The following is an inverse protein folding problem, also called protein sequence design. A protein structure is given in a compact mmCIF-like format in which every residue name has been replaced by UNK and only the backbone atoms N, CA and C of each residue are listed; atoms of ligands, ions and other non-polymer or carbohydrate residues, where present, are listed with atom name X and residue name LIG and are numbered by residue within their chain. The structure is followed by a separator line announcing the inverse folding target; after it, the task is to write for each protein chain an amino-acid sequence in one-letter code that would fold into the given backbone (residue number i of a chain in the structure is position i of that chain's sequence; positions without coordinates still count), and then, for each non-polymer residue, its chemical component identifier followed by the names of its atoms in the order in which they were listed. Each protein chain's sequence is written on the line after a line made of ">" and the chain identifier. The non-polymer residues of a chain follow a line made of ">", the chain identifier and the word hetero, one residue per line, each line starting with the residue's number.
data_IF_648900217780
#
_entry.id   IF_648900217780
#
_cell.length_a   1.000
_cell.length_b   1.000
_cell.length_c   1.000
_cell.angle_alpha   90.00
_cell.angle_beta   90.00
_cell.angle_gamma   90.00
#
_symmetry.space_group_name_H-M   'P 1'
#
loop_
_entity.id
_entity.type
_entity.pdbx_description
1 polymer ?
#
# COMPACT_ATOMS: atom_id res chain seq x y z
N UNK A 1 11.65 17.94 55.42
CA UNK A 1 10.76 18.81 55.82
C UNK A 1 11.71 19.85 54.25
N UNK A 2 11.26 20.06 53.55
CA UNK A 2 11.96 21.51 52.71
C UNK A 2 10.84 21.66 51.30
N UNK A 3 9.79 22.42 51.73
CA UNK A 3 9.10 23.87 50.20
C UNK A 3 8.08 22.70 49.36
N UNK A 4 6.84 22.95 49.28
CA UNK A 4 5.61 23.63 49.25
C UNK A 4 5.89 25.30 48.75
N UNK A 5 5.94 25.05 47.59
CA UNK A 5 5.52 26.44 46.45
C UNK A 5 5.26 26.21 45.60
N UNK A 6 3.99 26.33 44.99
CA UNK A 6 3.57 26.60 44.04
C UNK A 6 1.91 26.30 43.88
N UNK A 7 1.17 27.50 44.79
CA UNK A 7 0.00 27.83 44.71
C UNK A 7 -0.23 29.44 44.67
N UNK A 8 -0.11 29.64 42.88
CA UNK A 8 -0.34 31.59 42.89
C UNK A 8 -0.10 30.94 41.26
N UNK A 9 -1.27 30.89 40.29
CA UNK A 9 -1.90 31.81 38.97
C UNK A 9 -3.31 31.27 38.62
N UNK A 10 -4.28 31.73 39.83
CA UNK A 10 -5.78 31.97 39.50
C UNK A 10 -6.01 33.74 39.35
N UNK A 11 -5.79 34.01 37.90
CA UNK A 11 -6.81 35.41 37.19
C UNK A 11 -5.81 35.74 36.04
N UNK A 12 -7.06 35.09 35.28
CA UNK A 12 -6.64 36.64 33.66
C UNK A 12 -7.82 35.45 33.12
N UNK A 13 -9.23 36.25 33.24
CA UNK A 13 -9.77 37.04 32.49
C UNK A 13 -10.00 36.83 31.53
N UNK A 14 -10.92 35.85 30.83
CA UNK A 14 -11.80 36.89 30.26
C UNK A 14 -11.84 37.98 29.05
N UNK A 15 -11.64 37.45 27.49
CA UNK A 15 -12.13 38.09 26.77
C UNK A 15 -11.41 37.80 25.30
N UNK A 16 -12.48 36.73 24.59
CA UNK A 16 -12.23 37.17 22.90
C UNK A 16 -13.70 36.84 22.43
N UNK A 17 -14.33 37.22 21.70
CA UNK A 17 -15.21 37.38 21.17
C UNK A 17 -15.61 36.27 20.11
N UNK A 18 -17.09 35.09 20.06
CA UNK A 18 -17.73 35.31 19.04
C UNK A 18 -17.95 36.41 18.21
N UNK A 19 -17.91 36.66 17.01
CA UNK A 19 -18.36 36.73 15.45
C UNK A 19 -16.97 37.38 14.95
N UNK A 20 -17.10 36.39 13.66
CA UNK A 20 -16.86 36.44 12.05
C UNK A 20 -17.16 35.31 11.10
N UNK A 21 -18.33 35.55 10.71
CA UNK A 21 -18.81 34.83 9.39
C UNK A 21 -18.57 36.45 8.45
N UNK A 22 -18.31 35.85 7.07
CA UNK A 22 -17.78 36.39 5.84
C UNK A 22 -17.07 37.08 5.76
N UNK A 23 -16.53 37.27 4.49
CA UNK A 23 -17.21 36.91 2.93
C UNK A 23 -15.45 36.79 1.92
N UNK A 24 -15.56 35.90 1.68
CA UNK A 24 -14.47 35.45 0.60
C UNK A 24 -15.41 35.57 -0.78
N UNK A 25 -16.35 36.34 -1.73
CA UNK A 25 -16.51 36.66 -2.53
C UNK A 25 -15.56 36.60 -3.74
N UNK A 26 -14.92 35.26 -4.24
CA UNK A 26 -14.42 35.55 -5.62
C UNK A 26 -14.73 35.47 -6.80
N UNK A 27 -15.07 36.18 -7.57
CA UNK A 27 -15.97 36.18 -9.05
C UNK A 27 -14.98 35.68 -10.37
N UNK A 28 -14.73 34.52 -10.52
CA UNK A 28 -14.31 34.12 -11.84
C UNK A 28 -14.87 32.86 -12.14
N UNK A 29 -15.98 33.17 -13.11
CA UNK A 29 -17.30 32.09 -13.58
C UNK A 29 -17.70 32.61 -15.04
N UNK A 30 -16.70 33.15 -15.88
CA UNK A 30 -17.17 33.16 -16.96
C UNK A 30 -16.91 32.07 -18.15
N UNK A 31 -16.52 31.29 -17.63
CA UNK A 31 -16.13 29.90 -18.58
C UNK A 31 -18.02 29.76 -19.34
N UNK A 32 -17.33 29.88 -20.58
CA UNK A 32 -18.34 29.97 -21.34
C UNK A 32 -18.42 28.43 -21.77
N UNK A 33 -20.60 28.71 -21.77
CA UNK A 33 -21.36 27.75 -22.36
C UNK A 33 -20.75 26.84 -23.25
N UNK A 34 -20.50 26.13 -23.14
CA UNK A 34 -19.76 25.26 -24.44
C UNK A 34 -19.54 23.53 -23.81
N UNK A 35 -19.99 22.98 -22.92
CA UNK A 35 -20.27 21.30 -23.32
C UNK A 35 -21.84 20.86 -22.56
N UNK A 36 -22.78 20.62 -22.96
CA UNK A 36 -23.55 19.68 -22.90
C UNK A 36 -22.84 18.24 -22.52
N UNK A 37 -21.55 18.29 -21.83
CA UNK A 37 -21.32 16.82 -21.31
C UNK A 37 -22.89 16.36 -20.77
N UNK A 38 -23.59 15.87 -21.70
CA UNK A 38 -24.28 14.44 -21.26
C UNK A 38 -24.37 14.29 -20.14
N UNK A 39 -25.20 14.10 -19.29
CA UNK A 39 -25.56 12.82 -18.36
C UNK A 39 -25.39 11.58 -19.67
N UNK A 40 -24.49 11.06 -20.29
CA UNK A 40 -24.85 9.94 -20.96
C UNK A 40 -25.34 9.06 -19.88
N UNK A 41 -26.02 7.83 -20.17
CA UNK A 41 -26.18 6.67 -19.90
C UNK A 41 -24.91 5.97 -19.62
N UNK A 42 -24.25 5.99 -18.41
CA UNK A 42 -23.22 5.31 -17.68
C UNK A 42 -23.64 3.60 -18.01
N UNK A 43 -24.22 2.92 -19.13
CA UNK A 43 -24.58 2.34 -19.39
C UNK A 43 -22.97 1.68 -20.32
N UNK A 44 -22.29 0.96 -18.94
CA UNK A 44 -20.88 0.74 -19.46
C UNK A 44 -19.73 0.95 -18.48
N UNK A 45 -19.42 0.35 -17.27
CA UNK A 45 -19.11 -1.23 -16.95
C UNK A 45 -18.84 -1.90 -15.81
N UNK A 46 -20.05 -1.36 -14.62
CA UNK A 46 -19.85 -2.32 -13.59
C UNK A 46 -21.44 -3.30 -13.59
N UNK A 47 -22.65 -3.19 -14.67
CA UNK A 47 -23.42 -4.01 -14.67
C UNK A 47 -23.16 -5.26 -15.29
N UNK A 48 -22.08 -6.04 -14.33
CA UNK A 48 -21.49 -7.37 -14.95
C UNK A 48 -22.71 -8.17 -15.63
N UNK A 49 -23.04 -9.80 -16.36
CA UNK A 49 -23.60 -10.67 -16.85
C UNK A 49 -24.45 -10.65 -15.66
N UNK A 50 -26.11 -10.48 -15.85
CA UNK A 50 -26.84 -10.94 -15.03
C UNK A 50 -26.76 -12.46 -14.58
N UNK A 51 -25.74 -13.49 -15.47
CA UNK A 51 -25.55 -14.11 -14.82
C UNK A 51 -23.37 -14.02 -15.32
N UNK A 52 -23.22 -14.78 -13.89
CA UNK A 52 -21.37 -14.99 -14.60
C UNK A 52 -21.37 -15.99 -15.64
N UNK A 53 -20.08 -16.10 -16.77
CA UNK A 53 -19.57 -16.48 -17.60
C UNK A 53 -18.71 -16.84 -17.63
N UNK A 54 -18.03 -16.24 -16.63
CA UNK A 54 -16.70 -16.52 -16.26
C UNK A 54 -15.95 -16.00 -14.65
N UNK A 55 -15.35 -16.32 -14.04
CA UNK A 55 -15.08 -16.03 -12.79
C UNK A 55 -15.00 -14.51 -12.20
N UNK A 56 -14.17 -14.13 -13.82
CA UNK A 56 -13.95 -12.40 -13.32
C UNK A 56 -14.82 -11.89 -13.22
N UNK A 57 -16.44 -12.27 -13.84
CA UNK A 57 -17.61 -11.69 -13.65
C UNK A 57 -17.95 -11.48 -12.30
N UNK A 58 -17.29 -12.55 -10.77
CA UNK A 58 -17.89 -12.61 -9.81
C UNK A 58 -16.03 -12.45 -8.95
N UNK A 59 -15.38 -11.01 -9.58
CA UNK A 59 -14.59 -10.31 -8.67
C UNK A 59 -15.10 -9.31 -8.18
N UNK A 60 -14.77 -9.50 -7.00
CA UNK A 60 -15.52 -8.14 -6.40
C UNK A 60 -14.75 -6.86 -5.50
N UNK A 61 -13.27 -7.49 -6.24
CA UNK A 61 -12.16 -6.79 -6.15
C UNK A 61 -11.60 -6.61 -4.71
N UNK A 62 -12.17 -7.43 -4.02
CA UNK A 62 -11.34 -7.66 -3.03
C UNK A 62 -10.48 -9.20 -3.09
N UNK A 63 -9.33 -9.05 -2.65
CA UNK A 63 -8.50 -9.95 -2.47
C UNK A 63 -8.35 -11.17 -1.56
N UNK A 64 -8.52 -10.44 -0.43
CA UNK A 64 -8.00 -11.65 0.58
C UNK A 64 -9.19 -12.68 0.92
N UNK A 65 -9.81 -12.58 0.56
CA UNK A 65 -11.42 -13.11 1.04
C UNK A 65 -11.00 -14.20 0.10
N UNK A 66 -10.54 -14.63 -1.33
CA UNK A 66 -10.25 -15.55 -2.08
C UNK A 66 -11.03 -15.43 -3.59
N UNK A 67 -10.33 -16.32 -4.36
CA UNK A 67 -10.68 -15.93 -5.89
C UNK A 67 -12.45 -16.72 -6.03
N UNK A 68 -13.23 -15.73 -6.24
CA UNK A 68 -14.41 -16.31 -6.71
C UNK A 68 -14.93 -17.08 -7.58
N UNK A 69 -15.39 -18.22 -8.02
CA UNK A 69 -15.81 -18.89 -9.15
C UNK A 69 -17.21 -18.86 -9.59
N UNK A 70 -17.15 -18.63 -11.19
CA UNK A 70 -19.10 -18.81 -11.66
C UNK A 70 -19.00 -20.03 -11.79
N UNK A 71 -19.89 -20.30 -10.95
CA UNK A 71 -20.66 -21.90 -10.83
C UNK A 71 -21.91 -21.75 -11.00
N UNK A 72 -23.15 -21.21 -11.87
CA UNK A 72 -24.11 -20.74 -12.48
C UNK A 72 -24.91 -22.03 -12.11
N UNK A 73 -24.89 -23.27 -11.83
CA UNK A 73 -25.68 -24.62 -11.37
C UNK A 73 -25.29 -25.35 -9.75
N UNK A 74 -24.49 -24.29 -8.88
CA UNK A 74 -24.08 -24.71 -7.53
C UNK A 74 -24.89 -23.88 -6.69
N UNK A 75 -25.09 -25.11 -5.92
CA UNK A 75 -26.19 -24.42 -4.86
C UNK A 75 -25.61 -23.55 -3.69
N UNK A 76 -24.81 -23.39 -3.80
CA UNK A 76 -23.86 -22.37 -2.32
C UNK A 76 -23.84 -21.18 -3.55
N UNK A 77 -24.68 -20.85 -4.70
CA UNK A 77 -23.79 -19.81 -5.60
C UNK A 77 -24.80 -19.04 -5.80
N UNK A 78 -24.45 -18.07 -5.62
CA UNK A 78 -25.77 -16.63 -5.58
C UNK A 78 -26.97 -16.39 -6.72
N UNK A 79 -27.52 -15.50 -6.94
CA UNK A 79 -28.04 -15.34 -8.17
C UNK A 79 -27.62 -14.96 -9.40
N UNK A 80 -26.51 -14.75 -9.37
CA UNK A 80 -25.49 -14.12 -10.46
C UNK A 80 -24.80 -15.59 -10.85
N UNK A 81 -24.91 -17.21 -9.52
CA UNK A 81 -23.74 -18.31 -10.48
C UNK A 81 -22.30 -17.83 -9.83
N UNK A 82 -21.81 -16.78 -8.61
CA UNK A 82 -21.14 -16.88 -8.48
C UNK A 82 -21.03 -17.52 -6.69
N UNK A 83 -20.07 -18.09 -6.73
CA UNK A 83 -19.52 -18.38 -5.32
C UNK A 83 -18.43 -18.00 -5.24
N UNK A 84 -18.30 -17.60 -3.72
CA UNK A 84 -17.08 -16.99 -3.14
C UNK A 84 -15.86 -18.12 -2.70
N UNK A 85 -14.60 -17.81 -2.37
CA UNK A 85 -13.68 -18.90 -2.06
C UNK A 85 -14.04 -19.94 -1.16
N UNK A 86 -13.69 -21.21 -1.07
CA UNK A 86 -13.66 -22.13 0.33
C UNK A 86 -12.12 -21.67 1.51
N UNK A 87 -11.39 -20.93 0.59
CA UNK A 87 -9.97 -21.13 1.42
C UNK A 87 -9.11 -19.68 1.29
N UNK A 88 -8.96 -18.83 2.16
CA UNK A 88 -8.10 -17.53 2.25
C UNK A 88 -7.48 -17.11 0.78
N UNK A 89 -6.99 -15.93 0.41
CA UNK A 89 -5.63 -16.17 -1.05
C UNK A 89 -4.78 -16.28 -0.42
N UNK A 90 -4.42 -15.96 0.51
CA UNK A 90 -2.58 -16.32 1.11
C UNK A 90 -2.16 -17.84 1.60
N UNK A 91 -1.20 -17.89 1.80
CA UNK A 91 -0.50 -19.34 2.60
C UNK A 91 -0.76 -18.27 4.28
N UNK A 92 -0.77 -19.91 5.22
CA UNK A 92 -0.84 -19.61 6.74
C UNK A 92 0.04 -18.15 7.04
N UNK A 93 1.33 -18.23 6.27
CA UNK A 93 2.36 -17.40 6.58
C UNK A 93 2.88 -16.15 6.06
N UNK A 94 2.08 -16.07 5.00
CA UNK A 94 1.61 -14.90 4.02
C UNK A 94 0.77 -13.91 5.12
N UNK A 95 1.25 -12.52 4.76
CA UNK A 95 0.05 -11.54 5.23
C UNK A 95 -0.65 -10.76 4.55
N UNK A 96 -1.79 -10.92 4.12
CA UNK A 96 -2.81 -10.70 2.76
C UNK A 96 -2.82 -9.13 3.18
N UNK A 97 -2.30 -8.63 1.69
CA UNK A 97 -2.76 -6.86 1.58
C UNK A 97 -3.75 -6.68 0.85
N UNK A 98 -4.81 -6.27 0.64
CA UNK A 98 -6.00 -5.75 -0.11
C UNK A 98 -5.37 -4.67 -0.79
N UNK A 99 -4.76 -3.89 -0.15
CA UNK A 99 -4.71 -2.26 -1.04
C UNK A 99 -3.88 -3.22 -2.62
N UNK A 100 -2.57 -4.39 -2.13
CA UNK A 100 -1.62 -4.44 -3.30
C UNK A 100 -2.14 -5.83 -3.47
N UNK A 101 -3.36 -6.07 -3.27
CA UNK A 101 -3.94 -6.94 -3.89
C UNK A 101 -2.98 -8.49 -4.02
N UNK A 102 -2.34 -8.79 -3.11
CA UNK A 102 -1.50 -9.48 -3.08
C UNK A 102 -1.04 -10.39 -1.77
N UNK A 103 -0.68 -11.75 -1.53
CA UNK A 103 -0.24 -11.81 -0.32
C UNK A 103 1.65 -11.41 -0.33
N UNK A 104 2.01 -10.71 0.96
CA UNK A 104 3.02 -10.69 1.76
C UNK A 104 3.54 -11.36 2.50
N UNK A 105 4.99 -12.01 1.94
CA UNK A 105 6.25 -12.84 2.61
C UNK A 105 6.74 -11.88 3.49
N UNK A 106 7.57 -12.56 4.02
CA UNK A 106 8.73 -11.99 5.59
C UNK A 106 9.52 -10.94 4.50
N UNK A 107 9.89 -11.89 3.56
CA UNK A 107 10.76 -10.72 2.39
C UNK A 107 9.99 -9.90 1.33
N UNK A 108 8.63 -9.09 1.62
CA UNK A 108 8.31 -8.41 1.46
C UNK A 108 8.31 -7.27 2.27
N UNK A 109 8.14 -7.56 3.46
CA UNK A 109 8.34 -6.65 4.89
C UNK A 109 9.73 -6.16 5.00
N UNK A 110 10.81 -7.48 5.47
CA UNK A 110 12.26 -7.15 5.92
C UNK A 110 12.75 -7.91 5.32
N UNK A 111 13.03 -7.43 3.64
CA UNK A 111 14.27 -7.94 2.89
C UNK A 111 15.08 -7.11 2.54
N UNK A 112 15.05 -6.39 2.94
CA UNK A 112 16.63 -5.30 3.28
C UNK A 112 16.28 -4.91 4.29
N UNK A 113 17.30 -5.39 5.20
CA UNK A 113 17.51 -5.26 6.75
C UNK A 113 18.20 -4.25 6.83
N UNK A 114 19.37 -3.92 5.98
CA UNK A 114 19.85 -2.69 6.34
C UNK A 114 19.62 -1.40 5.72
N UNK A 115 18.63 -1.42 4.35
CA UNK A 115 18.46 0.13 4.17
C UNK A 115 19.26 0.41 3.18
N UNK A 116 19.87 -0.40 2.41
CA UNK A 116 20.40 -0.07 1.11
C UNK A 116 19.93 -0.24 0.13
N UNK A 117 18.76 -0.53 -0.09
CA UNK A 117 18.17 -0.64 -1.30
C UNK A 117 18.31 -2.27 -2.29
N UNK A 118 19.21 -2.98 -1.53
CA UNK A 118 19.18 -4.39 -2.36
C UNK A 118 18.62 -5.32 -1.46
N UNK A 119 17.61 -6.20 -1.90
CA UNK A 119 16.82 -7.27 -1.46
C UNK A 119 17.93 -8.47 -0.76
N UNK A 120 18.08 -8.76 0.24
CA UNK A 120 19.00 -10.09 0.45
C UNK A 120 19.28 -11.57 -0.51
N UNK A 121 20.12 -12.52 -0.92
CA UNK A 121 20.32 -13.49 -1.63
C UNK A 121 18.83 -14.31 -0.87
N UNK A 122 18.56 -14.16 0.61
CA UNK A 122 17.43 -15.41 1.56
C UNK A 122 16.12 -15.39 0.88
N UNK A 123 15.90 -13.82 0.15
CA UNK A 123 14.78 -13.27 -0.34
C UNK A 123 14.50 -13.10 -1.80
N UNK A 124 15.77 -13.70 -2.05
CA UNK A 124 15.88 -14.03 -4.27
C UNK A 124 16.80 -12.74 -4.86
N UNK A 125 17.31 -11.29 -3.54
CA UNK A 125 17.49 -10.46 -4.47
C UNK A 125 19.32 -10.85 -4.23
N UNK A 126 20.12 -10.18 -4.79
CA UNK A 126 21.41 -9.86 -5.00
C UNK A 126 22.40 -9.21 -3.76
N UNK A 127 22.15 -8.85 -2.56
CA UNK A 127 22.84 -8.39 -1.35
C UNK A 127 23.16 -9.80 -0.96
N UNK A 128 24.67 -9.89 -0.92
CA UNK A 128 25.22 -10.54 -0.30
C UNK A 128 25.44 -10.69 1.58
N UNK A 129 25.05 -9.46 1.82
CA UNK A 129 25.42 -9.36 3.53
C UNK A 129 24.03 -8.07 3.58
N UNK A 130 23.37 -8.53 3.48
CA UNK A 130 21.91 -7.55 4.57
C UNK A 130 21.78 -6.85 6.29
N UNK A 131 23.19 -7.41 6.51
CA UNK A 131 23.47 -6.57 7.65
C UNK A 131 24.57 -5.19 7.60
N UNK A 132 24.81 -5.01 6.62
CA UNK A 132 26.12 -3.43 6.06
C UNK A 132 25.43 -2.74 5.47
N UNK A 133 24.66 -2.08 5.24
CA UNK A 133 24.71 -0.95 4.36
C UNK A 133 25.98 -0.62 3.17
N UNK A 134 27.18 -0.91 3.38
CA UNK A 134 27.69 -0.51 2.59
C UNK A 134 28.53 -2.15 1.59
N UNK A 135 27.80 -3.06 1.67
CA UNK A 135 27.87 -3.79 1.18
C UNK A 135 26.87 -4.52 0.01
N UNK A 136 26.85 -4.10 -1.38
CA UNK A 136 25.46 -4.40 -2.25
C UNK A 136 26.19 -4.39 -3.49
N UNK A 137 24.96 -4.64 -4.00
CA UNK A 137 24.94 -4.71 -5.83
C UNK A 137 25.52 -3.74 -6.71
N UNK A 138 26.81 -3.68 -6.87
CA UNK A 138 27.28 -2.23 -7.46
C UNK A 138 28.05 -1.31 -6.47
N UNK A 139 28.24 -2.03 -5.40
CA UNK A 139 28.75 -0.89 -4.51
C UNK A 139 30.44 -0.76 -4.98
N UNK A 140 31.55 0.76 -3.95
CA UNK A 140 32.73 0.54 -4.83
C UNK A 140 33.81 -0.45 -3.71
N UNK A 141 34.85 -0.78 -4.68
CA UNK A 141 35.18 -2.25 -3.39
C UNK A 141 36.24 -1.15 -3.12
N UNK A 142 36.26 -1.88 -1.41
CA UNK A 142 37.58 -1.31 -0.28
C UNK A 142 38.89 -2.20 -0.62
N UNK A 143 39.76 -1.75 -1.25
CA UNK A 143 41.24 -1.82 -1.64
C UNK A 143 42.36 -2.63 -0.62
N UNK A 144 42.10 -4.14 -0.21
CA UNK A 144 42.88 -4.51 0.34
C UNK A 144 42.19 -5.21 1.52
N UNK A 145 41.44 -5.00 2.03
CA UNK A 145 40.29 -5.77 2.69
C UNK A 145 39.88 -7.11 2.90
N UNK A 146 39.69 -8.32 1.54
CA UNK A 146 39.61 -9.08 1.58
C UNK A 146 37.98 -9.47 1.37
N UNK A 147 37.40 -8.34 1.42
CA UNK A 147 35.58 -7.99 1.22
C UNK A 147 34.89 -7.91 0.07
N UNK A 148 33.98 -8.65 -0.30
CA UNK A 148 33.44 -8.17 -1.70
C UNK A 148 32.07 -7.63 -1.58
N UNK A 149 32.33 -6.39 -1.94
CA UNK A 149 31.54 -4.90 -1.79
C UNK A 149 30.55 -4.97 -2.57
N UNK A 150 30.52 -5.56 -4.09
CA UNK A 150 29.86 -4.94 -4.96
C UNK A 150 28.62 -6.49 -5.17
N UNK A 151 29.25 -7.41 -4.65
CA UNK A 151 28.54 -8.75 -4.37
C UNK A 151 28.59 -9.26 -5.29
N UNK A 152 29.88 -9.40 -6.44
CA UNK A 152 30.32 -10.00 -8.13
C UNK A 152 31.11 -11.18 -7.96
N UNK A 153 31.07 -11.76 -6.29
CA UNK A 153 31.93 -12.79 -6.07
C UNK A 153 33.48 -12.67 -6.64
N UNK A 154 33.81 -11.14 -6.49
CA UNK A 154 35.15 -11.13 -6.54
C UNK A 154 35.33 -10.08 -5.41
N UNK A 155 37.24 -10.06 -5.12
CA UNK A 155 37.33 -9.60 -4.03
C UNK A 155 38.54 -8.39 -4.80
N UNK A 156 38.55 -7.41 -4.29
CA UNK A 156 39.50 -6.41 -4.57
C UNK A 156 39.93 -6.00 -5.79
N UNK A 157 38.84 -6.32 -6.37
CA UNK A 157 38.45 -5.58 -8.23
C UNK A 157 38.40 -3.98 -8.55
N UNK A 158 39.22 -3.40 -9.44
CA UNK A 158 38.94 -1.97 -9.53
C UNK A 158 39.98 -1.02 -8.45
N UNK A 159 40.70 -2.03 -8.23
CA UNK A 159 42.07 -1.39 -7.21
C UNK A 159 42.95 -1.20 -8.66
#
# INVERSE_FOLDING_TARGET
>A
MLRAVLRLFFATILSLALLACGDDDAPLDAGVDAAAEDGGPDAGRDAGPARCIRDADCEDDVFCNGRERCLPDDLAADDRGCVGADAPACAEVETCDEELGRCLSECDLEGDVDDDGAVSIACGGADCDDMDDTIFPGADEVCADEVDQDCDDRLDEGC
#
